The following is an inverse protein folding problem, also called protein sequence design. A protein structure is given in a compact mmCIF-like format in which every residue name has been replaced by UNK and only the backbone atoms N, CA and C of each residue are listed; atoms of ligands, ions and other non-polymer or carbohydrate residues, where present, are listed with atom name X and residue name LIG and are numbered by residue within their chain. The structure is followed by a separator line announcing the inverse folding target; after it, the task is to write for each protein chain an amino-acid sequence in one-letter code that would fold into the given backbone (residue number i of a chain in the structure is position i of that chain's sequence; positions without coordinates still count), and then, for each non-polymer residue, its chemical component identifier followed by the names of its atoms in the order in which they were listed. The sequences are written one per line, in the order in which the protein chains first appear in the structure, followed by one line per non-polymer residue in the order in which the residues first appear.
data_IF_081356629878
#
_entry.id   IF_081356629878
#
_cell.length_a   1.000
_cell.length_b   1.000
_cell.length_c   1.000
_cell.angle_alpha   90.00
_cell.angle_beta   90.00
_cell.angle_gamma   90.00
#
_symmetry.space_group_name_H-M   'P 1'
#
loop_
_entity.id
_entity.type
_entity.pdbx_description
1 polymer ?
#
# COMPACT_ATOMS: atom_id res chain seq x y z
N UNK A 1 17.58 -3.99 -13.30
CA UNK A 1 17.84 -3.22 -11.89
C UNK A 1 16.52 -1.71 -11.80
N UNK A 2 15.23 -2.73 -11.50
CA UNK A 2 14.41 -0.90 -11.37
C UNK A 2 14.22 -1.09 -9.76
N UNK A 3 15.06 -0.57 -8.84
CA UNK A 3 15.10 -0.49 -7.86
C UNK A 3 13.87 0.39 -6.98
N UNK A 4 14.10 1.53 -7.93
CA UNK A 4 12.76 2.56 -7.67
C UNK A 4 11.49 2.37 -8.11
N UNK A 5 11.23 0.77 -9.10
CA UNK A 5 9.93 0.66 -9.01
C UNK A 5 9.44 -0.58 -8.30
N UNK A 6 10.34 -1.21 -7.63
CA UNK A 6 10.07 -2.40 -6.46
C UNK A 6 8.98 -2.05 -5.47
N UNK A 7 8.70 -0.29 -4.96
CA UNK A 7 8.13 -0.20 -3.94
C UNK A 7 6.28 -0.34 -4.52
N UNK A 8 6.32 0.53 -5.74
CA UNK A 8 5.45 0.70 -6.52
C UNK A 8 4.68 -0.98 -7.21
N UNK A 9 5.61 -2.09 -7.73
CA UNK A 9 5.06 -3.00 -8.15
C UNK A 9 4.65 -3.92 -7.08
N UNK A 10 5.30 -4.18 -5.65
CA UNK A 10 4.75 -4.41 -4.51
C UNK A 10 3.49 -3.98 -4.36
N UNK A 11 3.05 -2.66 -3.79
CA UNK A 11 1.86 -1.73 -3.98
C UNK A 11 0.91 -2.52 -5.06
N UNK A 12 1.02 -2.11 -6.33
CA UNK A 12 0.18 -2.62 -7.47
C UNK A 12 -0.11 -4.38 -7.65
N UNK A 13 0.55 -4.98 -7.18
CA UNK A 13 0.68 -6.76 -6.96
C UNK A 13 -0.35 -7.02 -6.04
N UNK A 14 -0.27 -5.95 -4.34
CA UNK A 14 -1.24 -6.49 -3.25
C UNK A 14 -2.67 -5.92 -3.64
N UNK A 15 -2.36 -4.63 -4.70
CA UNK A 15 -3.96 -3.75 -4.60
C UNK A 15 -4.96 -4.80 -5.76
N UNK A 16 -4.43 -5.70 -6.24
CA UNK A 16 -4.77 -6.22 -7.47
C UNK A 16 -5.74 -7.53 -6.84
N UNK A 17 -4.76 -7.90 -5.84
CA UNK A 17 -5.39 -9.32 -5.55
C UNK A 17 -6.25 -9.34 -3.92
N UNK A 18 -5.93 -7.80 -3.13
CA UNK A 18 -6.30 -7.81 -2.08
C UNK A 18 -7.94 -6.31 -2.41
N UNK A 19 -7.70 -5.97 -3.38
CA UNK A 19 -8.97 -4.96 -3.34
C UNK A 19 -10.14 -5.24 -3.87
N UNK A 20 -10.96 -4.98 -2.79
CA UNK A 20 -12.16 -5.26 -3.56
C UNK A 20 -13.06 -4.39 -4.97
N UNK A 21 -12.59 -4.43 -6.06
CA UNK A 21 -12.75 -3.70 -7.09
C UNK A 21 -14.22 -4.39 -7.76
N UNK A 22 -14.01 -5.40 -8.47
CA UNK A 22 -15.22 -6.18 -8.98
C UNK A 22 -16.29 -6.26 -8.68
N UNK A 23 -16.80 -5.57 -7.29
CA UNK A 23 -18.43 -5.40 -6.89
C UNK A 23 -18.65 -4.41 -6.97
N UNK A 24 -17.74 -2.73 -6.89
CA UNK A 24 -17.88 -1.76 -7.71
C UNK A 24 -19.12 -1.50 -9.16
N UNK A 25 -20.04 -0.69 -8.68
CA UNK A 25 -20.89 -0.53 -9.68
C UNK A 25 -20.87 1.14 -10.43
N UNK A 26 -19.95 1.99 -9.33
CA UNK A 26 -19.80 3.61 -9.59
C UNK A 26 -18.62 3.69 -9.88
N UNK A 27 -18.12 4.40 -10.29
CA UNK A 27 -16.64 5.01 -9.99
C UNK A 27 -16.28 5.82 -8.76
N UNK A 28 -17.37 6.43 -8.24
CA UNK A 28 -17.13 6.92 -6.84
C UNK A 28 -17.07 5.47 -5.77
N UNK A 29 -17.59 4.83 -5.70
CA UNK A 29 -17.82 3.44 -4.99
C UNK A 29 -15.61 3.07 -5.74
N UNK A 30 -15.71 2.88 -6.64
CA UNK A 30 -14.29 2.26 -7.09
C UNK A 30 -13.28 3.51 -6.45
N UNK A 31 -13.19 4.38 -6.75
CA UNK A 31 -12.66 5.62 -6.06
C UNK A 31 -12.34 5.40 -4.63
N UNK A 32 -13.55 4.81 -3.86
CA UNK A 32 -13.48 5.17 -2.50
C UNK A 32 -13.11 3.45 -1.95
N UNK A 33 -13.17 2.30 -2.83
CA UNK A 33 -12.55 1.15 -2.29
C UNK A 33 -10.65 1.45 -2.98
N UNK A 34 -10.58 1.95 -3.53
CA UNK A 34 -9.17 2.37 -4.60
C UNK A 34 -8.19 3.45 -2.60
N UNK A 35 -8.62 4.52 -2.07
CA UNK A 35 -8.45 5.29 -1.33
C UNK A 35 -8.36 4.41 -0.18
N UNK A 36 -9.76 3.69 -0.05
CA UNK A 36 -9.62 2.38 1.48
C UNK A 36 -8.25 1.48 1.49
N UNK A 37 -8.26 1.04 0.30
CA UNK A 37 -6.66 -0.18 0.07
C UNK A 37 -5.78 1.00 0.53
N UNK A 38 -5.55 2.06 -0.46
CA UNK A 38 -4.24 2.59 0.05
C UNK A 38 -3.97 2.75 0.87
N UNK A 39 -5.12 3.38 2.16
CA UNK A 39 -4.89 4.17 3.99
C UNK A 39 -4.14 2.35 4.25
N UNK A 40 -4.97 1.07 3.84
CA UNK A 40 -4.63 -0.20 4.80
C UNK A 40 -3.09 -0.04 4.44
N UNK A 41 -2.87 -0.21 3.09
CA UNK A 41 -1.51 -1.00 2.66
C UNK A 41 -0.42 0.30 3.57
N UNK A 42 -0.75 1.45 3.20
CA UNK A 42 0.29 2.70 4.17
C UNK A 42 0.46 2.31 5.29
N UNK A 43 -0.79 2.40 6.48
CA UNK A 43 -0.90 2.71 8.06
C UNK A 43 -1.28 1.10 8.45
N UNK A 44 -1.79 0.38 7.99
CA UNK A 44 -2.00 -0.85 8.79
C UNK A 44 -1.38 -2.38 8.60
N UNK A 45 -0.95 -2.29 6.89
CA UNK A 45 -0.26 -3.87 6.49
C UNK A 45 1.12 -3.56 6.87
N UNK A 46 1.27 -4.41 7.58
CA UNK A 46 2.90 -5.02 8.22
C UNK A 46 3.62 -5.94 6.93
N UNK A 47 4.43 -5.31 6.84
CA UNK A 47 5.40 -5.85 5.28
C UNK A 47 7.17 -6.92 6.09
N UNK A 48 7.33 -7.99 6.14
CA UNK A 48 8.40 -8.40 6.39
C UNK A 48 9.87 -7.68 6.33
N UNK A 49 9.80 -7.04 4.88
CA UNK A 49 11.33 -6.52 3.93
C UNK A 49 11.05 -5.18 4.85
N UNK A 50 10.13 -4.37 5.40
CA UNK A 50 10.47 -3.32 6.21
C UNK A 50 10.36 -3.55 7.52
N UNK A 51 11.04 -4.42 7.94
CA UNK A 51 11.17 -4.86 9.66
C UNK A 51 9.88 -5.22 10.20
N UNK A 52 9.19 -5.50 9.96
CA UNK A 52 7.48 -5.59 10.35
C UNK A 52 7.03 -4.09 10.60
N UNK A 53 7.33 -3.30 9.92
CA UNK A 53 6.57 -2.10 9.78
C UNK A 53 5.78 -2.06 9.04
N UNK A 54 4.84 -0.65 8.85
CA UNK A 54 3.96 -0.53 7.91
C UNK A 54 5.19 0.46 6.98
N UNK A 55 4.21 0.98 5.87
CA UNK A 55 5.04 1.70 5.47
C UNK A 55 5.27 3.26 5.49
N UNK A 56 4.33 3.91 6.31
CA UNK A 56 4.61 4.95 6.90
C UNK A 56 5.07 4.99 8.35
N UNK A 57 5.06 3.49 9.02
CA UNK A 57 5.86 3.62 10.04
C UNK A 57 7.35 3.15 9.88
N UNK A 58 8.27 2.41 8.87
CA UNK A 58 9.03 2.53 8.48
C UNK A 58 9.80 4.24 8.20
N UNK A 59 9.39 4.51 7.27
CA UNK A 59 9.36 6.12 6.58
C UNK A 59 9.95 7.00 7.93
N UNK A 60 8.81 6.72 8.73
CA UNK A 60 8.68 7.73 9.81
C UNK A 60 10.43 7.11 10.36
N UNK A 61 10.35 5.91 10.92
CA UNK A 61 11.27 5.49 11.83
C UNK A 61 12.91 5.80 10.99
N UNK A 62 12.94 5.84 9.42
CA UNK A 62 14.44 6.62 8.87
C UNK A 62 14.26 8.31 9.11
N UNK A 63 13.40 8.67 9.40
CA UNK A 63 13.56 10.26 9.12
C UNK A 63 13.79 10.65 10.78
N UNK A 64 13.34 10.08 12.12
CA UNK A 64 13.59 9.88 13.47
C UNK A 64 15.44 9.08 13.65
N UNK A 65 15.69 8.48 12.42
CA UNK A 65 17.31 8.03 12.71
C UNK A 65 18.33 8.80 11.97
N UNK A 66 17.81 9.69 11.02
CA UNK A 66 18.66 10.75 10.08
C UNK A 66 19.33 12.19 10.97
#
# INVERSE_FOLDING_TARGET
NCWDNAPQESFFGHLKDEAHIKPCVSFNELKQEIKKYMTYYNHYRYQWNLKKMTPVGYRNHLLDVA
#
